data_IF_076304593701
#
_entry.id   IF_076304593701
#
_cell.length_a   1.000
_cell.length_b   1.000
_cell.length_c   1.000
_cell.angle_alpha   90.00
_cell.angle_beta   90.00
_cell.angle_gamma   90.00
#
_symmetry.space_group_name_H-M   'P 1'
#
loop_
_entity.id
_entity.type
_entity.pdbx_description
1 polymer ?
#
# COMPACT_ATOMS: atom_id res chain seq x y z
N UNK A 1 -7.66 13.26 4.17
CA UNK A 1 -7.96 12.20 3.68
C UNK A 1 -6.81 10.80 3.52
N UNK A 2 -7.93 9.32 4.02
CA UNK A 2 -6.83 8.40 3.69
C UNK A 2 -7.45 7.37 2.90
N UNK A 3 -7.37 6.21 3.18
CA UNK A 3 -8.13 5.24 1.86
C UNK A 3 -7.90 3.83 2.67
N UNK A 4 -8.91 2.63 2.87
CA UNK A 4 -9.34 1.31 3.36
C UNK A 4 -9.92 0.78 2.69
N UNK A 5 -9.37 -0.67 2.78
CA UNK A 5 -10.27 -1.78 1.65
C UNK A 5 -11.99 -1.95 2.60
N UNK A 6 -12.15 -1.58 4.10
CA UNK A 6 -13.52 -2.13 4.67
C UNK A 6 -13.72 -3.42 5.18
N UNK A 7 -13.74 -4.02 3.48
CA UNK A 7 -14.55 -5.55 3.96
C UNK A 7 -13.89 -6.70 3.01
N UNK A 8 -13.67 -7.83 3.27
CA UNK A 8 -12.77 -8.53 2.52
C UNK A 8 -13.95 -9.98 2.61
N UNK A 9 -14.69 -10.30 1.25
CA UNK A 9 -15.68 -11.54 0.82
C UNK A 9 -16.75 -11.71 2.37
N UNK A 10 -17.69 -10.54 2.34
CA UNK A 10 -18.11 -11.01 3.25
C UNK A 10 -19.89 -10.79 3.09
N UNK A 11 -20.56 -10.87 3.90
CA UNK A 11 -21.92 -10.81 3.56
C UNK A 11 -22.38 -9.05 2.70
N UNK A 12 -21.30 -8.16 2.59
CA UNK A 12 -21.77 -6.53 2.42
C UNK A 12 -20.97 -6.62 0.60
N UNK A 13 -19.37 -7.19 1.31
CA UNK A 13 -18.81 -7.29 -0.38
C UNK A 13 -18.12 -8.53 -0.37
N UNK A 14 -18.53 -8.77 -2.27
CA UNK A 14 -17.95 -10.09 -2.32
C UNK A 14 -16.71 -9.89 -2.84
N UNK A 15 -15.86 -8.95 -2.72
CA UNK A 15 -14.34 -8.97 -3.25
C UNK A 15 -13.32 -8.42 -2.04
N UNK A 16 -12.01 -8.54 -2.74
CA UNK A 16 -11.12 -8.09 -2.25
C UNK A 16 -9.74 -9.02 -1.87
N UNK A 17 -8.86 -8.72 -1.43
CA UNK A 17 -7.57 -9.37 -1.25
C UNK A 17 -6.79 -9.18 0.09
N UNK A 18 -6.94 -8.22 0.58
CA UNK A 18 -6.31 -7.66 1.94
C UNK A 18 -5.37 -6.42 1.06
N UNK A 19 -4.90 -6.33 -0.03
CA UNK A 19 -3.48 -6.15 -0.54
C UNK A 19 -4.15 -4.66 -0.95
N UNK A 20 -3.69 -3.39 0.07
CA UNK A 20 -3.64 -2.11 -0.26
C UNK A 20 -3.20 -1.64 -1.62
N UNK A 21 -2.49 -2.33 -2.59
CA UNK A 21 -1.98 -1.77 -3.42
C UNK A 21 -3.37 -1.82 -4.73
N UNK A 22 -4.46 -3.10 -4.19
CA UNK A 22 -5.62 -3.34 -5.42
C UNK A 22 -6.43 -1.89 -5.11
N UNK A 23 -7.04 -1.28 -3.70
CA UNK A 23 -7.81 -0.61 -3.03
C UNK A 23 -6.82 1.10 -3.61
N UNK A 24 -5.83 0.89 -3.61
CA UNK A 24 -4.71 2.11 -4.38
C UNK A 24 -5.27 2.23 -5.64
N UNK A 25 -5.24 1.51 -6.69
CA UNK A 25 -5.46 1.45 -7.90
C UNK A 25 -6.90 1.74 -8.20
N UNK A 26 -7.90 1.18 -7.89
CA UNK A 26 -9.55 1.83 -8.14
C UNK A 26 -9.62 2.37 -7.59
N UNK A 27 -9.07 3.55 -6.19
CA UNK A 27 -8.92 4.85 -5.94
C UNK A 27 -8.83 5.54 -6.90
N UNK A 28 -7.70 5.38 -7.46
CA UNK A 28 -6.74 6.37 -7.93
C UNK A 28 -7.58 6.55 -9.67
N UNK A 29 -8.12 5.40 -9.97
CA UNK A 29 -9.37 5.50 -10.72
C UNK A 29 -10.56 6.13 -10.36
N UNK A 30 -11.19 6.17 -9.49
CA UNK A 30 -12.59 6.41 -8.81
C UNK A 30 -12.30 8.34 -8.79
N UNK A 31 -10.97 8.75 -8.34
CA UNK A 31 -10.77 9.84 -8.06
C UNK A 31 -9.99 10.64 -9.34
N UNK A 32 -9.79 9.83 -10.08
CA UNK A 32 -9.26 10.87 -11.55
C UNK A 32 -7.90 10.89 -11.04
N UNK A 33 -7.02 10.71 -10.54
CA UNK A 33 -5.44 10.77 -10.19
C UNK A 33 -4.71 10.10 -11.44
N UNK A 34 -4.56 10.77 -12.60
CA UNK A 34 -3.95 10.40 -13.98
C UNK A 34 -2.54 11.02 -13.73
N UNK A 35 -1.94 11.55 -12.87
CA UNK A 35 -0.15 12.23 -12.90
C UNK A 35 0.15 11.82 -12.21
N UNK A 36 1.52 11.38 -11.87
CA UNK A 36 2.54 11.14 -11.19
C UNK A 36 2.54 12.08 -9.70
N UNK A 37 1.82 12.86 -9.60
CA UNK A 37 2.12 13.53 -8.48
C UNK A 37 0.98 13.04 -7.92
N UNK A 38 -0.21 13.25 -8.41
CA UNK A 38 -1.72 12.25 -7.94
C UNK A 38 -1.87 10.99 -7.33
N UNK A 39 -0.80 9.92 -8.29
CA UNK A 39 -0.86 9.01 -7.65
C UNK A 39 0.30 9.05 -6.34
N UNK A 40 1.18 10.07 -6.65
CA UNK A 40 1.98 10.54 -4.79
C UNK A 40 0.83 10.39 -3.55
N UNK A 41 -0.01 11.30 -3.85
CA UNK A 41 -0.94 11.45 -3.10
C UNK A 41 -1.94 10.16 -2.66
N UNK A 42 -2.58 9.14 -3.57
CA UNK A 42 -2.88 7.94 -3.21
C UNK A 42 -1.74 6.87 -2.75
N UNK A 43 -0.26 6.95 -2.82
CA UNK A 43 0.12 6.64 -1.88
C UNK A 43 0.48 7.10 -0.79
N UNK A 44 0.42 8.35 -0.42
CA UNK A 44 0.40 8.67 1.11
C UNK A 44 -0.90 7.98 1.77
N UNK A 45 -2.07 8.48 1.07
CA UNK A 45 -3.54 7.76 1.53
C UNK A 45 -3.01 6.48 2.06
N UNK A 46 -2.39 5.62 1.66
CA UNK A 46 -2.01 4.09 1.86
C UNK A 46 -1.20 4.44 2.92
N UNK A 47 -0.18 4.97 3.03
CA UNK A 47 0.82 5.22 3.92
C UNK A 47 0.89 5.95 5.21
N UNK A 48 1.20 7.11 4.64
CA UNK A 48 1.28 8.14 6.15
C UNK A 48 0.41 8.59 6.49
N UNK A 49 -0.35 9.01 5.81
CA UNK A 49 -1.63 9.92 5.87
C UNK A 49 -2.70 8.82 6.87
N UNK A 50 -2.76 7.51 6.54
CA UNK A 50 -3.68 5.98 7.40
C UNK A 50 -2.97 6.33 8.79
N UNK A 51 -1.54 5.54 8.31
CA UNK A 51 -0.77 5.74 9.88
C UNK A 51 -1.28 7.49 10.85
N UNK A 52 -1.07 8.32 10.50
CA UNK A 52 -0.75 9.39 11.17
C UNK A 52 -2.70 9.44 11.73
N UNK A 53 -3.74 8.80 11.08
CA UNK A 53 -5.22 9.34 11.38
C UNK A 53 -5.44 8.07 12.13
N UNK A 54 -4.59 7.05 12.40
CA UNK A 54 -4.39 6.02 13.35
C UNK A 54 -3.92 6.17 14.65
N UNK A 55 -2.79 6.40 14.69
CA UNK A 55 -2.34 7.02 15.70
C UNK A 55 -1.12 8.31 14.89
N UNK A 56 -1.43 9.23 15.37
CA UNK A 56 -0.58 10.84 15.46
C UNK A 56 0.45 10.73 16.07
N UNK A 57 1.02 9.88 16.77
CA UNK A 57 2.41 10.20 17.95
C UNK A 57 3.12 8.52 17.39
N UNK A 58 2.71 7.62 16.51
CA UNK A 58 3.22 7.01 15.80
C UNK A 58 4.69 7.33 14.97
N UNK A 59 5.92 6.21 16.04
CA UNK A 59 6.99 5.99 15.15
C UNK A 59 6.77 5.79 13.53
N UNK A 60 6.19 6.06 12.59
CA UNK A 60 5.83 5.64 11.64
C UNK A 60 6.60 6.39 10.16
N UNK A 61 7.27 5.35 9.04
CA UNK A 61 7.95 6.53 7.97
C UNK A 61 9.46 6.03 8.01
N UNK A 62 10.19 6.13 6.93
CA UNK A 62 11.50 5.79 6.49
C UNK A 62 12.54 7.10 7.50
N UNK A 63 12.55 7.08 8.66
CA UNK A 63 13.44 8.11 9.41
C UNK A 63 13.91 7.70 10.22
N UNK A 64 15.18 8.15 10.77
CA UNK A 64 15.88 7.70 11.97
C UNK A 64 15.13 7.66 13.64
N UNK A 65 15.40 6.81 14.51
CA UNK A 65 15.32 6.65 15.58
C UNK A 65 13.53 6.26 15.53
N UNK A 66 12.53 5.93 14.40
CA UNK A 66 11.30 5.50 14.03
C UNK A 66 11.80 3.51 14.60
N UNK A 67 10.87 2.62 14.04
CA UNK A 67 10.70 1.56 14.39
C UNK A 67 11.06 0.86 12.83
N UNK A 68 12.10 -0.15 12.84
CA UNK A 68 12.73 -0.70 11.59
C UNK A 68 11.23 -1.69 11.04
N UNK A 69 9.94 -1.27 10.45
CA UNK A 69 8.91 -1.74 9.85
C UNK A 69 9.00 -0.93 8.80
N UNK A 70 8.98 -2.03 7.28
CA UNK A 70 8.97 -1.45 6.15
C UNK A 70 9.06 -2.59 5.10
N UNK A 71 8.47 -2.36 3.85
CA UNK A 71 8.39 -3.12 2.95
C UNK A 71 9.10 -2.51 1.90
N UNK A 72 9.80 -3.39 0.94
CA UNK A 72 10.70 -3.58 -0.17
C UNK A 72 9.73 -3.59 -1.06
N UNK A 73 9.47 -2.70 -1.59
CA UNK A 73 8.26 -2.62 -2.95
C UNK A 73 9.12 -2.65 -4.35
N UNK A 74 9.10 -3.99 -5.10
CA UNK A 74 9.70 -4.13 -6.60
C UNK A 74 9.32 -3.25 -7.65
N UNK A 75 9.06 -1.80 -7.35
CA UNK A 75 8.74 -1.54 -8.70
C UNK A 75 9.69 -0.38 -8.57
N UNK A 76 9.76 0.71 -9.78
CA UNK A 76 11.06 2.30 -10.03
C UNK A 76 10.13 3.05 -9.25
N UNK A 77 9.17 3.27 -9.21
CA UNK A 77 8.13 4.48 -8.85
C UNK A 77 6.86 4.06 -8.06
N UNK A 78 6.02 4.91 -6.81
CA UNK A 78 5.04 5.16 -6.10
C UNK A 78 3.59 4.80 -7.44
N UNK A 79 4.15 5.66 -8.51
CA UNK A 79 2.67 4.97 -9.71
C UNK A 79 3.21 3.34 -10.28
N UNK A 80 4.53 3.76 -10.33
CA UNK A 80 4.51 1.74 -10.88
C UNK A 80 3.82 1.19 -10.31
N UNK A 81 4.25 1.04 -8.70
CA UNK A 81 3.95 0.43 -7.78
C UNK A 81 2.08 -0.10 -7.80
N UNK A 82 1.47 0.98 -7.82
CA UNK A 82 -0.07 1.04 -8.30
C UNK A 82 -0.37 0.25 -9.06
N UNK A 83 0.14 0.56 -10.23
CA UNK A 83 -0.40 -0.03 -11.80
C UNK A 83 -0.06 -1.20 -11.70
N UNK A 84 1.09 -1.43 -11.26
CA UNK A 84 1.41 -3.08 -11.71
C UNK A 84 0.98 -3.89 -10.30
N UNK A 85 0.58 -3.08 -9.32
CA UNK A 85 -0.28 -4.15 -7.56
C UNK A 85 1.52 -4.86 -7.14
N UNK A 86 2.51 -4.33 -7.38
CA UNK A 86 3.82 -4.30 -7.08
C UNK A 86 4.36 -5.64 -5.99
N UNK A 87 4.93 -6.60 -6.21
CA UNK A 87 5.39 -7.37 -5.90
C UNK A 87 5.70 -6.85 -4.72
N UNK A 88 6.30 -6.95 -3.19
CA UNK A 88 6.93 -7.32 -1.84
C UNK A 88 7.80 -7.86 -1.04
N UNK A 89 9.19 -8.13 -2.20
CA UNK A 89 10.13 -9.56 -1.89
C UNK A 89 9.83 -9.49 -0.12
N UNK A 90 10.31 -8.58 0.79
CA UNK A 90 10.74 -8.29 1.80
C UNK A 90 10.00 -7.55 2.69
N UNK A 91 9.27 -7.89 3.39
CA UNK A 91 8.64 -7.67 4.20
C UNK A 91 8.91 -7.81 5.94
N UNK A 92 9.05 -6.40 6.84
CA UNK A 92 10.24 -6.43 7.34
C UNK A 92 9.32 -5.22 8.75
N UNK A 93 9.40 -6.42 9.65
CA UNK A 93 8.85 -5.99 11.30
C UNK A 93 10.09 -5.60 12.53
N UNK A 94 10.29 -4.86 13.17
CA UNK A 94 11.48 -5.03 14.07
C UNK A 94 12.59 -5.08 13.42
N UNK A 95 12.89 -4.37 12.36
CA UNK A 95 14.40 -5.06 11.67
C UNK A 95 14.37 -6.50 11.01
N UNK A 96 13.41 -7.55 11.46
CA UNK A 96 13.33 -8.75 10.46
C UNK A 96 12.48 -9.13 9.67
N UNK A 97 12.67 -9.92 8.58
CA UNK A 97 11.58 -10.47 7.75
C UNK A 97 10.97 -11.19 8.25
N UNK A 98 9.66 -10.89 7.88
CA UNK A 98 8.87 -11.51 8.36
C UNK A 98 7.82 -12.32 7.36
N UNK A 99 7.76 -11.63 6.46
CA UNK A 99 6.90 -12.49 5.60
C UNK A 99 7.59 -12.04 3.92
N UNK A 100 7.16 -12.32 2.81
CA UNK A 100 7.34 -12.09 1.51
C UNK A 100 6.11 -12.05 0.45
N UNK A 101 5.92 -11.21 -0.71
CA UNK A 101 5.00 -11.65 -1.27
C UNK A 101 5.45 -11.19 -3.00
N UNK A 102 5.00 -12.34 -3.64
CA UNK A 102 5.20 -12.28 -4.71
C UNK A 102 3.93 -12.48 -5.89
N UNK A 103 4.05 -11.00 -6.23
CA UNK A 103 2.86 -11.00 -7.69
C UNK A 103 3.27 -11.87 -8.77
N UNK A 104 2.52 -13.12 -9.16
CA UNK A 104 2.87 -13.81 -10.23
C UNK A 104 1.97 -13.26 -11.25
N UNK A 105 2.36 -12.67 -12.39
CA UNK A 105 1.36 -12.31 -13.32
C UNK A 105 0.65 -14.07 -13.99
N UNK A 106 -0.22 -13.68 -13.64
CA UNK A 106 -1.65 -15.12 -14.88
C UNK A 106 -0.95 -14.93 -15.94
N UNK A 107 -0.31 -15.92 -16.72
CA UNK A 107 -0.55 -16.00 -18.07
C UNK A 107 -1.36 -16.58 -18.74
N UNK A 108 -2.34 -15.89 -19.60
CA UNK A 108 -3.61 -16.43 -19.72
C UNK A 108 -2.85 -17.47 -20.59
#
# INVERSE_FOLDING_TARGET
MITAQDTICDGFHLYGTGDPLDYGLVGCYCAQYNTPETARIMWDMLTSRSARAFDPDAKYGIQIGNDADLNIVDAPSVHEAIRIRASRPYILCRGKVIAGFERKAAML
#
